data_IF_668357498786
#
_entry.id   IF_668357498786
#
_cell.length_a   1.000
_cell.length_b   1.000
_cell.length_c   1.000
_cell.angle_alpha   90.00
_cell.angle_beta   90.00
_cell.angle_gamma   90.00
#
_symmetry.space_group_name_H-M   'P 1'
#
loop_
_entity.id
_entity.type
_entity.pdbx_description
1 polymer ?
#
# COMPACT_ATOMS: atom_id res chain seq x y z
N UNK A 1 -57.78 -55.47 8.03
CA UNK A 1 -56.37 -55.41 7.51
C UNK A 1 -55.46 -54.38 7.30
N UNK A 2 -56.02 -52.87 7.50
CA UNK A 2 -55.57 -51.18 7.22
C UNK A 2 -54.84 -50.47 8.26
N UNK A 3 -55.15 -51.59 9.47
CA UNK A 3 -54.71 -50.29 10.86
C UNK A 3 -52.89 -50.93 11.65
N UNK A 4 -52.65 -52.17 10.99
CA UNK A 4 -51.14 -52.34 11.23
C UNK A 4 -50.26 -51.64 10.29
N UNK A 5 -50.84 -50.62 9.18
CA UNK A 5 -49.83 -50.58 8.21
C UNK A 5 -49.43 -48.86 8.21
N UNK A 6 -50.34 -47.94 9.26
CA UNK A 6 -50.24 -46.33 9.78
C UNK A 6 -49.06 -46.45 10.58
N UNK A 7 -49.02 -47.03 11.55
CA UNK A 7 -47.68 -46.78 12.66
C UNK A 7 -46.69 -47.34 12.42
N UNK A 8 -46.08 -47.56 10.72
CA UNK A 8 -44.83 -48.18 10.28
C UNK A 8 -44.56 -46.61 9.81
N UNK A 9 -45.37 -45.88 9.02
CA UNK A 9 -44.67 -44.61 8.31
C UNK A 9 -44.49 -43.49 9.00
N UNK A 10 -45.08 -43.18 10.64
CA UNK A 10 -44.93 -42.37 11.13
C UNK A 10 -43.70 -42.51 12.19
N UNK A 11 -42.76 -43.80 12.10
CA UNK A 11 -41.64 -43.67 12.60
C UNK A 11 -40.15 -43.50 12.08
N UNK A 12 -40.52 -43.00 10.77
CA UNK A 12 -39.45 -43.11 9.55
C UNK A 12 -39.64 -41.52 9.18
N UNK A 13 -39.77 -40.31 9.92
CA UNK A 13 -39.74 -38.95 9.90
C UNK A 13 -38.90 -38.43 11.01
N UNK A 14 -38.15 -38.77 11.94
CA UNK A 14 -37.00 -38.62 12.59
C UNK A 14 -35.86 -38.00 13.09
N UNK A 15 -35.41 -38.60 11.17
CA UNK A 15 -33.47 -38.74 11.34
C UNK A 15 -33.05 -38.11 10.16
N UNK A 16 -33.33 -36.84 10.46
CA UNK A 16 -32.86 -36.35 9.02
C UNK A 16 -32.28 -35.00 9.78
N UNK A 17 -31.30 -35.04 10.46
CA UNK A 17 -30.44 -33.85 11.26
C UNK A 17 -29.07 -34.91 11.04
N UNK A 18 -28.76 -34.73 9.99
CA UNK A 18 -27.27 -34.68 9.82
C UNK A 18 -26.92 -34.61 8.23
N UNK A 19 -25.82 -33.46 8.16
CA UNK A 19 -24.90 -32.89 6.82
C UNK A 19 -25.65 -31.42 6.46
N UNK A 20 -26.17 -30.52 7.77
CA UNK A 20 -26.03 -28.90 7.24
C UNK A 20 -24.28 -29.33 7.36
N UNK A 21 -23.89 -29.02 6.14
CA UNK A 21 -22.93 -28.10 5.38
C UNK A 21 -22.71 -26.82 5.58
N UNK A 22 -22.72 -26.44 7.21
CA UNK A 22 -22.24 -25.24 7.26
C UNK A 22 -20.11 -25.69 6.67
N UNK A 23 -20.36 -25.39 5.31
CA UNK A 23 -18.55 -25.03 5.47
C UNK A 23 -18.42 -24.33 6.53
N UNK A 24 -17.80 -24.88 7.44
CA UNK A 24 -16.86 -24.51 8.71
C UNK A 24 -16.16 -23.25 7.85
N UNK A 25 -16.45 -22.26 7.81
CA UNK A 25 -14.99 -21.37 7.98
C UNK A 25 -14.78 -21.59 9.24
N UNK A 26 -13.37 -22.67 9.20
CA UNK A 26 -12.47 -22.82 9.60
C UNK A 26 -12.00 -21.27 9.58
N UNK A 27 -11.42 -20.04 10.62
CA UNK A 27 -11.16 -19.02 10.12
C UNK A 27 -9.54 -19.96 10.27
N UNK A 28 -9.19 -19.40 9.24
CA UNK A 28 -7.90 -19.99 9.17
C UNK A 28 -7.00 -19.09 9.77
N UNK A 29 -6.71 -19.75 11.06
CA UNK A 29 -5.88 -18.98 11.98
C UNK A 29 -4.91 -18.04 11.29
N UNK A 30 -4.59 -16.90 11.70
CA UNK A 30 -3.86 -16.12 10.99
C UNK A 30 -3.00 -16.06 11.21
N UNK A 31 -2.33 -17.29 10.89
CA UNK A 31 -0.93 -18.19 11.12
C UNK A 31 0.02 -17.01 10.79
N UNK A 32 0.46 -16.21 12.58
CA UNK A 32 1.98 -15.34 12.67
C UNK A 32 1.66 -14.46 11.58
N UNK A 33 0.99 -13.21 11.23
CA UNK A 33 0.83 -12.48 10.03
C UNK A 33 2.03 -11.96 9.81
N UNK A 34 2.52 -12.81 9.06
CA UNK A 34 3.79 -12.41 8.03
C UNK A 34 3.33 -11.35 7.34
N UNK A 35 3.75 -10.46 7.69
CA UNK A 35 3.64 -9.01 7.19
C UNK A 35 4.95 -9.24 6.52
N UNK A 36 5.36 -8.63 5.18
CA UNK A 36 6.46 -8.54 4.69
C UNK A 36 6.98 -7.47 4.37
N UNK A 37 7.81 -7.05 3.92
CA UNK A 37 8.84 -5.81 3.46
C UNK A 37 8.22 -5.44 2.20
N UNK A 38 7.76 -5.22 1.27
CA UNK A 38 7.41 -4.50 0.01
C UNK A 38 8.64 -4.67 -0.68
N UNK A 39 9.93 -4.51 -0.38
CA UNK A 39 11.33 -4.96 -1.29
C UNK A 39 11.50 -6.13 -0.90
N UNK A 40 10.88 -7.14 0.04
CA UNK A 40 10.80 -8.85 -0.56
C UNK A 40 9.87 -9.43 -1.47
N UNK A 41 8.46 -8.91 -1.18
CA UNK A 41 7.37 -9.47 -1.38
C UNK A 41 6.79 -8.72 -3.14
N UNK A 42 7.33 -7.58 -3.57
CA UNK A 42 6.90 -6.95 -4.50
C UNK A 42 7.79 -6.78 -5.68
N UNK A 43 7.64 -6.63 -6.60
CA UNK A 43 8.30 -5.82 -7.69
C UNK A 43 7.52 -4.57 -8.86
N UNK A 44 8.49 -4.20 -9.68
CA UNK A 44 7.87 -3.55 -10.72
C UNK A 44 7.22 -2.23 -10.05
N UNK A 45 8.07 -1.55 -9.53
CA UNK A 45 7.62 -0.50 -8.25
C UNK A 45 7.43 0.86 -9.69
N UNK A 46 6.89 1.27 -9.43
CA UNK A 46 6.39 2.68 -10.44
C UNK A 46 5.90 3.89 -9.31
N UNK A 47 6.16 5.15 -9.53
CA UNK A 47 5.62 5.99 -8.76
C UNK A 47 4.52 7.24 -9.74
N UNK A 48 3.38 6.67 -9.64
CA UNK A 48 2.75 7.78 -10.95
C UNK A 48 2.66 7.20 -12.23
N UNK A 49 2.72 5.84 -11.88
CA UNK A 49 2.82 4.85 -13.47
C UNK A 49 4.13 5.05 -14.27
N UNK A 50 5.21 6.14 -13.73
CA UNK A 50 6.47 5.88 -13.93
C UNK A 50 7.46 4.91 -13.80
N UNK A 51 8.28 4.60 -14.37
CA UNK A 51 9.53 3.63 -13.71
C UNK A 51 10.30 4.61 -13.31
N UNK A 52 11.15 4.25 -12.10
CA UNK A 52 12.41 4.80 -11.33
C UNK A 52 13.15 6.00 -11.93
N UNK A 53 13.68 5.36 -13.24
CA UNK A 53 14.63 5.96 -14.07
C UNK A 53 14.03 6.82 -14.65
N UNK A 54 12.98 7.26 -15.26
CA UNK A 54 12.23 7.91 -15.45
C UNK A 54 11.66 9.27 -15.14
N UNK A 55 10.77 9.29 -13.32
CA UNK A 55 10.20 9.52 -12.60
C UNK A 55 11.38 10.57 -11.94
N UNK A 56 12.40 10.84 -11.96
CA UNK A 56 13.12 11.92 -11.01
C UNK A 56 14.60 11.46 -11.01
N UNK A 57 15.37 10.59 -11.28
CA UNK A 57 16.76 10.37 -11.60
C UNK A 57 17.43 10.73 -12.25
N UNK A 58 16.71 11.09 -13.03
CA UNK A 58 17.68 12.44 -14.21
C UNK A 58 17.28 13.71 -13.67
N UNK A 59 16.82 14.76 -13.21
CA UNK A 59 16.53 15.59 -12.61
C UNK A 59 17.74 16.26 -11.56
N UNK A 60 18.91 16.46 -12.48
CA UNK A 60 19.71 17.08 -11.51
C UNK A 60 19.78 18.17 -11.66
N UNK A 61 19.77 19.01 -10.14
CA UNK A 61 19.91 20.16 -10.21
C UNK A 61 20.69 21.46 -11.02
N UNK A 62 19.95 22.29 -11.22
CA UNK A 62 20.28 23.23 -12.17
C UNK A 62 21.76 23.78 -11.46
N UNK A 63 22.94 23.72 -11.71
CA UNK A 63 23.81 24.49 -11.13
C UNK A 63 24.22 25.92 -12.08
N UNK A 64 23.92 27.54 -11.01
CA UNK A 64 24.68 28.65 -11.76
C UNK A 64 25.91 28.42 -11.68
N UNK A 65 26.45 29.65 -12.31
CA UNK A 65 27.67 29.59 -12.69
C UNK A 65 28.67 29.74 -11.58
N UNK A 66 28.32 30.10 -10.83
CA UNK A 66 29.19 29.99 -9.65
C UNK A 66 29.34 28.72 -8.64
N UNK A 67 28.79 27.49 -9.10
CA UNK A 67 28.51 25.98 -8.46
C UNK A 67 27.55 26.29 -7.63
N UNK A 68 26.42 27.73 -7.33
CA UNK A 68 25.48 27.33 -6.33
C UNK A 68 24.31 26.67 -7.20
N UNK A 69 24.01 25.98 -6.14
CA UNK A 69 22.39 25.14 -6.78
C UNK A 69 21.43 26.00 -6.84
N UNK A 70 20.97 25.80 -7.89
CA UNK A 70 19.82 27.07 -8.76
C UNK A 70 18.07 26.32 -8.21
N UNK A 71 17.61 26.77 -7.59
CA UNK A 71 16.38 26.09 -7.06
C UNK A 71 15.67 25.37 -8.13
N UNK A 72 15.06 24.14 -7.94
CA UNK A 72 14.93 23.73 -9.56
C UNK A 72 13.25 23.82 -8.93
N UNK A 73 12.92 24.73 -10.38
CA UNK A 73 11.24 24.83 -10.64
C UNK A 73 10.52 23.38 -9.92
N UNK A 74 9.83 23.50 -8.63
CA UNK A 74 8.93 22.91 -8.47
C UNK A 74 8.18 22.33 -9.48
N UNK A 75 7.71 21.67 -10.25
CA UNK A 75 6.71 21.43 -10.73
C UNK A 75 5.68 20.85 -9.75
N UNK A 76 4.67 21.76 -9.15
CA UNK A 76 3.59 21.36 -8.28
C UNK A 76 2.97 20.30 -8.65
N UNK A 77 2.74 19.06 -7.24
CA UNK A 77 2.44 18.11 -7.63
C UNK A 77 0.55 18.34 -7.76
N UNK A 78 1.07 18.22 -8.76
CA UNK A 78 -0.78 18.58 -9.95
C UNK A 78 -1.48 16.87 -9.63
N UNK A 79 -0.20 15.86 -9.43
CA UNK A 79 -1.03 14.37 -9.45
C UNK A 79 -0.59 14.13 -8.13
N UNK A 80 -1.45 13.23 -7.27
CA UNK A 80 -1.38 12.54 -6.02
C UNK A 80 -0.24 11.50 -6.31
N UNK A 81 0.62 11.90 -5.65
CA UNK A 81 2.35 10.95 -5.45
C UNK A 81 1.89 9.37 -5.22
N UNK A 82 1.60 8.51 -6.27
CA UNK A 82 0.67 6.72 -5.85
C UNK A 82 2.00 6.04 -6.36
N UNK A 83 2.33 5.51 -5.58
CA UNK A 83 3.23 4.04 -5.38
C UNK A 83 2.67 2.88 -6.00
N UNK A 84 3.02 2.40 -7.15
CA UNK A 84 2.36 1.13 -7.77
C UNK A 84 3.52 -0.01 -7.50
N UNK A 85 2.81 -1.19 -7.14
CA UNK A 85 3.75 -2.46 -7.30
C UNK A 85 2.80 -3.64 -7.51
N UNK A 86 3.77 -4.32 -8.16
CA UNK A 86 3.10 -6.28 -8.20
C UNK A 86 3.52 -6.91 -6.59
N UNK A 87 2.48 -7.49 -6.39
CA UNK A 87 3.13 -8.25 -4.70
C UNK A 87 2.52 -9.48 -5.02
N UNK A 88 3.38 -10.61 -4.07
CA UNK A 88 2.73 -12.21 -4.29
C UNK A 88 1.84 -12.04 -3.38
N UNK A 89 0.54 -13.25 -3.76
CA UNK A 89 -0.13 -12.84 -2.98
C UNK A 89 -0.06 -14.90 -2.39
N UNK A 90 -0.49 -14.61 -1.74
CA UNK A 90 -1.18 -15.74 -0.18
C UNK A 90 -1.38 -17.56 -1.22
N UNK A 91 -2.59 -17.02 -2.04
CA UNK A 91 -2.72 -17.97 -3.18
C UNK A 91 -2.51 -17.81 -4.14
N UNK A 92 -1.19 -18.52 -4.52
CA UNK A 92 -0.49 -18.89 -6.19
C UNK A 92 -0.81 -17.57 -6.87
N UNK A 93 -0.26 -16.62 -7.67
CA UNK A 93 -0.12 -15.80 -8.27
C UNK A 93 0.09 -14.11 -7.77
N UNK A 94 0.19 -13.17 -8.74
CA UNK A 94 0.89 -11.65 -8.10
C UNK A 94 -0.48 -11.35 -8.53
N UNK A 95 -0.57 -9.89 -7.44
CA UNK A 95 -1.54 -8.61 -8.03
C UNK A 95 -0.76 -7.01 -7.70
N UNK A 96 -1.25 -6.59 -9.17
CA UNK A 96 -0.40 -4.71 -9.13
C UNK A 96 -1.36 -4.03 -8.33
N UNK A 97 -1.39 -3.49 -7.44
CA UNK A 97 -1.88 -2.30 -6.51
C UNK A 97 -1.57 -1.20 -6.71
N UNK A 98 -2.48 -0.44 -6.44
CA UNK A 98 -2.12 1.31 -5.95
C UNK A 98 -2.08 2.02 -4.76
N UNK A 99 -1.45 2.43 -4.09
CA UNK A 99 -1.27 3.23 -2.90
C UNK A 99 -0.64 4.68 -2.74
N UNK A 100 -1.71 5.95 -2.46
CA UNK A 100 -1.63 7.27 -2.59
C UNK A 100 -0.83 7.44 -1.55
N UNK A 101 0.89 7.54 -1.37
CA UNK A 101 1.36 8.42 -0.36
C UNK A 101 0.77 9.37 0.57
N UNK A 102 -0.15 10.03 0.42
CA UNK A 102 -0.48 10.90 1.27
C UNK A 102 -1.40 10.36 2.02
N UNK A 103 -1.74 8.87 2.03
CA UNK A 103 -3.02 7.96 2.69
C UNK A 103 -1.18 6.85 3.92
N UNK A 104 -0.68 7.37 3.79
CA UNK A 104 0.71 6.69 4.55
C UNK A 104 1.27 7.64 5.24
N UNK A 105 1.94 8.90 4.96
CA UNK A 105 2.44 10.15 5.34
C UNK A 105 2.14 11.41 5.85
N UNK A 106 2.83 11.83 6.81
CA UNK A 106 2.24 13.41 6.92
C UNK A 106 3.82 14.00 6.61
N UNK A 107 3.61 15.40 6.86
CA UNK A 107 4.46 16.76 6.80
C UNK A 107 4.24 16.89 8.00
N UNK A 108 6.33 16.55 8.73
CA UNK A 108 6.28 17.61 9.88
C UNK A 108 7.08 18.69 9.32
N UNK A 109 6.55 19.94 10.03
CA UNK A 109 6.69 21.18 9.70
C UNK A 109 8.07 21.86 10.14
N UNK A 110 8.18 21.37 11.48
CA UNK A 110 9.60 21.89 12.06
C UNK A 110 10.71 21.26 11.53
N UNK A 111 11.16 19.73 11.58
CA UNK A 111 12.30 19.24 10.81
C UNK A 111 12.33 19.56 9.24
N UNK A 112 11.09 19.84 8.60
CA UNK A 112 10.62 19.41 7.47
C UNK A 112 11.15 18.26 6.73
N UNK A 113 9.96 17.67 7.21
CA UNK A 113 10.69 16.18 7.14
C UNK A 113 9.21 15.46 6.82
N UNK A 114 8.80 13.94 6.08
CA UNK A 114 8.00 13.48 5.46
C UNK A 114 7.98 12.10 6.63
N UNK A 115 6.60 11.72 7.74
CA UNK A 115 6.87 10.67 8.68
C UNK A 115 5.91 10.27 8.17
N UNK A 116 6.19 8.78 8.76
CA UNK A 116 5.04 7.74 8.51
C UNK A 116 3.43 8.36 9.32
N UNK A 117 2.91 8.58 8.79
CA UNK A 117 1.12 8.88 9.36
C UNK A 117 -0.11 8.44 8.20
N UNK A 118 -0.98 7.74 8.90
CA UNK A 118 -1.82 7.74 8.53
C UNK A 118 -2.99 8.50 7.68
N UNK A 119 -3.36 9.04 6.52
CA UNK A 119 -3.96 9.48 6.36
C UNK A 119 -3.28 11.15 6.60
N UNK A 120 -1.90 11.53 6.72
CA UNK A 120 -1.58 12.64 7.38
C UNK A 120 -1.51 13.66 6.01
N UNK A 121 -1.55 13.37 4.46
CA UNK A 121 -1.73 14.42 3.62
C UNK A 121 -0.31 14.92 3.60
N UNK A 122 0.78 14.37 4.02
CA UNK A 122 2.05 14.76 3.85
C UNK A 122 2.70 15.15 2.53
N UNK A 123 2.94 14.27 1.71
CA UNK A 123 3.15 15.13 -0.07
C UNK A 123 2.23 16.52 0.02
N UNK A 124 1.30 16.50 0.11
CA UNK A 124 0.26 18.02 -0.38
C UNK A 124 0.91 18.90 0.56
N UNK A 125 1.01 18.60 1.88
CA UNK A 125 1.53 19.61 2.87
C UNK A 125 2.89 20.14 2.86
N UNK A 126 3.60 18.88 2.74
CA UNK A 126 5.21 19.45 2.29
C UNK A 126 5.35 20.24 0.88
N UNK A 127 4.13 20.04 -0.17
CA UNK A 127 4.55 20.42 -1.53
C UNK A 127 5.41 19.40 -2.26
N UNK A 128 5.64 18.28 -2.02
CA UNK A 128 7.14 17.65 -2.41
C UNK A 128 5.94 16.99 -3.66
N UNK A 129 6.88 16.84 -5.06
CA UNK A 129 6.81 16.57 -6.02
C UNK A 129 8.16 16.02 -6.42
N UNK A 130 8.15 15.07 -7.80
CA UNK A 130 8.99 14.44 -8.73
C UNK A 130 9.43 13.44 -7.88
N UNK A 131 8.61 12.99 -7.24
CA UNK A 131 8.65 11.53 -6.53
C UNK A 131 9.41 10.39 -7.34
N UNK A 132 10.78 9.47 -6.65
CA UNK A 132 10.88 8.45 -7.48
C UNK A 132 11.26 7.29 -6.15
N UNK A 133 11.26 6.22 -7.06
CA UNK A 133 11.34 4.79 -6.16
C UNK A 133 12.79 4.70 -6.15
N UNK A 134 13.76 4.61 -5.24
CA UNK A 134 14.86 4.12 -4.90
C UNK A 134 15.01 3.30 -3.97
N UNK A 135 14.81 1.58 -4.70
CA UNK A 135 15.27 0.14 -3.07
C UNK A 135 16.39 1.03 -2.75
N UNK A 136 15.22 0.66 -0.92
CA UNK A 136 14.16 0.81 -0.47
C UNK A 136 13.40 2.07 -0.26
N UNK A 137 13.79 3.17 -0.87
CA UNK A 137 13.29 4.20 -0.32
C UNK A 137 12.60 5.56 -1.38
N UNK A 138 11.65 5.95 -1.39
CA UNK A 138 11.20 7.06 -1.42
C UNK A 138 11.71 8.63 -1.08
N UNK A 139 12.12 8.87 -2.52
CA UNK A 139 13.00 10.21 -2.63
C UNK A 139 12.11 10.93 -3.72
N UNK A 140 11.86 12.47 -2.70
CA UNK A 140 10.67 13.31 -3.04
C UNK A 140 11.54 15.11 -2.92
N UNK A 141 11.08 15.47 -4.01
CA UNK A 141 11.48 17.06 -4.20
C UNK A 141 10.99 17.92 -2.89
N UNK A 142 10.89 18.60 -1.61
CA UNK A 142 9.91 19.31 -1.02
C UNK A 142 9.92 20.23 -1.10
N UNK A 143 9.18 21.22 -0.58
CA UNK A 143 9.83 22.95 -0.36
C UNK A 143 10.01 23.00 0.97
N UNK A 144 11.31 22.62 1.36
CA UNK A 144 11.82 22.94 2.63
C UNK A 144 12.42 24.60 2.55
N UNK A 145 12.91 24.89 3.96
CA UNK A 145 13.13 26.59 3.99
C UNK A 145 14.02 26.40 4.37
N UNK A 146 14.79 25.55 5.64
CA UNK A 146 15.61 25.32 6.48
C UNK A 146 17.30 24.72 6.15
N UNK A 147 16.05 23.51 5.05
CA UNK A 147 17.54 22.84 4.78
C UNK A 147 18.34 23.10 2.95
N UNK A 148 19.45 23.00 3.29
CA UNK A 148 20.00 23.29 1.70
C UNK A 148 19.49 22.01 0.94
N UNK A 149 19.41 20.83 0.89
CA UNK A 149 18.94 19.58 0.33
C UNK A 149 16.98 19.42 0.55
N UNK A 150 16.67 19.83 -0.75
CA UNK A 150 15.10 19.89 -0.99
C UNK A 150 15.09 18.36 -0.79
N UNK A 151 15.85 17.27 -1.16
CA UNK A 151 15.49 16.19 -1.11
C UNK A 151 15.01 15.54 0.29
N UNK A 152 13.66 14.65 0.50
CA UNK A 152 13.29 14.04 1.48
C UNK A 152 13.73 12.45 1.05
N UNK A 153 14.12 11.54 1.69
CA UNK A 153 14.23 10.62 1.49
C UNK A 153 13.17 9.80 2.87
N UNK A 154 12.58 8.60 2.36
CA UNK A 154 11.52 8.02 3.22
C UNK A 154 11.90 6.50 2.95
N UNK A 155 12.29 5.58 3.77
CA UNK A 155 12.38 4.01 3.81
C UNK A 155 10.96 3.52 3.80
N UNK A 156 10.50 3.02 2.93
CA UNK A 156 9.31 3.07 2.74
C UNK A 156 8.78 0.85 3.47
N UNK A 157 9.98 0.28 3.75
CA UNK A 157 9.80 -0.72 4.80
C UNK A 157 9.08 -0.45 5.57
N UNK A 158 9.16 1.08 6.26
CA UNK A 158 8.99 1.42 7.80
C UNK A 158 7.45 2.37 7.32
N UNK A 159 6.85 2.48 6.37
CA UNK A 159 5.47 2.86 5.75
C UNK A 159 4.63 2.42 5.14
N UNK A 160 5.20 1.24 4.54
CA UNK A 160 4.22 0.41 3.36
C UNK A 160 4.31 -1.09 3.94
N UNK A 161 3.60 -1.75 3.44
CA UNK A 161 3.56 -3.31 3.72
C UNK A 161 2.94 -3.79 2.37
N UNK A 162 2.82 -5.29 2.19
CA UNK A 162 1.98 -6.23 1.39
C UNK A 162 1.25 -7.08 2.20
N UNK A 163 0.16 -6.90 2.06
CA UNK A 163 -0.89 -7.38 2.59
C UNK A 163 -0.65 -9.13 1.97
N UNK A 164 -1.27 -9.79 2.79
CA UNK A 164 -1.30 -11.24 2.18
C UNK A 164 -2.35 -11.85 0.95
N UNK A 165 -3.12 -10.74 0.75
CA UNK A 165 -3.67 -10.99 -0.59
C UNK A 165 -3.15 -10.22 -2.28
N UNK A 166 -1.88 -9.54 -1.72
CA UNK A 166 -1.00 -8.60 -2.96
C UNK A 166 -0.99 -7.36 -2.90
N UNK A 167 -2.14 -6.57 -2.04
CA UNK A 167 -2.24 -5.33 -2.02
C UNK A 167 -0.95 -4.72 -1.32
N UNK A 168 -0.33 -3.46 -1.49
CA UNK A 168 0.15 -2.42 -0.93
C UNK A 168 -0.75 -1.91 0.13
N UNK A 169 -0.62 -1.71 1.33
CA UNK A 169 -1.62 -1.01 2.57
C UNK A 169 -0.45 -0.13 3.33
N UNK A 170 -0.42 0.99 4.07
CA UNK A 170 -0.17 1.72 4.64
C UNK A 170 0.55 0.91 6.16
N UNK A 171 1.64 0.95 6.86
CA UNK A 171 2.23 0.39 7.66
C UNK A 171 1.06 0.72 8.84
N UNK A 172 0.96 -0.32 9.68
CA UNK A 172 0.24 -0.08 11.05
C UNK A 172 -1.17 0.34 10.63
N UNK A 173 -1.60 0.55 9.93
CA UNK A 173 -2.68 1.74 9.46
C UNK A 173 -3.97 0.78 8.62
N UNK A 174 -4.16 -0.55 9.30
CA UNK A 174 -5.49 -0.80 8.91
C UNK A 174 -6.97 0.01 8.99
N UNK A 175 -6.83 0.77 7.33
CA UNK A 175 -8.27 1.60 6.86
C UNK A 175 -8.51 1.63 5.79
N UNK A 176 -9.32 0.53 4.96
CA UNK A 176 -9.87 0.90 3.91
C UNK A 176 -8.78 0.17 2.58
N UNK A 177 -8.84 -0.56 2.03
CA UNK A 177 -8.32 -0.68 0.61
C UNK A 177 -9.80 -0.26 -0.18
N UNK A 178 -9.55 0.30 -1.07
CA UNK A 178 -10.70 0.50 -2.24
C UNK A 178 -10.18 -0.22 -3.17
N UNK A 179 -10.46 -1.72 -3.35
CA UNK A 179 -11.14 -2.20 -4.44
C UNK A 179 -11.25 -1.40 -5.76
N UNK A 180 -10.50 -1.27 -6.77
CA UNK A 180 -11.33 -0.95 -7.98
C UNK A 180 -11.47 -2.19 -8.90
N UNK A 181 -12.82 -2.39 -9.09
CA UNK A 181 -13.95 -3.15 -9.66
C UNK A 181 -13.33 -3.07 -11.22
#
# INVERSE_FOLDING_TARGET
>A
MYQALVFLFTLCLSTLVAGGKTASKVAIPDSNQQRGSINTKCHGFYINGERAGIAGERMQRPVGPNGQRLPTPMQSPNTPQSLWATCDRRVKGMRTSKLDMNLCLGWHPTAEELVPQSRGNGITKGACGSCYYTKPNLVCLCSVKKKQDDRIIVNLDKVVEATHDGFLACFENTGTQVAMG
#
